data_IF_128805230805
#
_entry.id   IF_128805230805
#
_cell.length_a   1.000
_cell.length_b   1.000
_cell.length_c   1.000
_cell.angle_alpha   90.00
_cell.angle_beta   90.00
_cell.angle_gamma   90.00
#
_symmetry.space_group_name_H-M   'P 1'
#
loop_
_entity.id
_entity.type
_entity.pdbx_description
1 polymer ?
#
# COMPACT_ATOMS: atom_id res chain seq x y z
N UNK A 1 -17.36 62.80 16.51
CA UNK A 1 -16.75 61.96 17.67
C UNK A 1 -17.31 61.08 18.51
N UNK A 2 -18.21 60.06 17.91
CA UNK A 2 -18.88 59.23 18.36
C UNK A 2 -18.47 57.57 17.72
N UNK A 3 -18.14 57.90 16.20
CA UNK A 3 -17.39 56.74 15.38
C UNK A 3 -16.01 55.97 15.81
N UNK A 4 -15.33 56.62 16.60
CA UNK A 4 -14.29 56.12 17.11
C UNK A 4 -14.40 54.53 18.35
N UNK A 5 -15.22 55.26 19.43
CA UNK A 5 -15.76 54.18 20.51
C UNK A 5 -16.19 52.73 20.21
N UNK A 6 -16.93 52.66 19.37
CA UNK A 6 -17.76 51.68 18.30
C UNK A 6 -16.83 50.92 17.74
N UNK A 7 -15.55 51.47 16.83
CA UNK A 7 -14.66 50.54 16.44
C UNK A 7 -13.83 49.57 18.04
N UNK A 8 -13.59 50.30 18.85
CA UNK A 8 -12.20 50.54 19.78
C UNK A 8 -13.40 49.13 20.43
N UNK A 9 -14.95 49.32 20.73
CA UNK A 9 -15.79 47.74 21.42
C UNK A 9 -15.73 47.01 20.76
N UNK A 10 -16.00 46.97 19.75
CA UNK A 10 -16.01 45.92 18.22
C UNK A 10 -14.89 44.72 17.97
N UNK A 11 -13.56 45.47 18.65
CA UNK A 11 -12.05 45.01 18.52
C UNK A 11 -11.82 44.52 19.50
N UNK A 12 -12.17 45.03 20.67
CA UNK A 12 -12.19 44.30 21.61
C UNK A 12 -12.84 43.37 22.36
N UNK A 13 -14.20 43.35 21.44
CA UNK A 13 -14.77 42.18 21.79
C UNK A 13 -14.85 40.83 20.90
N UNK A 14 -14.13 41.08 19.76
CA UNK A 14 -13.75 40.42 18.74
C UNK A 14 -12.31 39.33 19.07
N UNK A 15 -11.13 40.30 20.26
CA UNK A 15 -10.31 39.68 21.04
C UNK A 15 -10.87 38.98 22.04
N UNK A 16 -11.69 39.06 22.55
CA UNK A 16 -12.24 38.47 23.47
C UNK A 16 -13.16 37.23 22.96
N UNK A 17 -13.73 37.47 22.12
CA UNK A 17 -14.08 36.21 21.15
C UNK A 17 -13.25 34.79 20.78
N UNK A 18 -11.89 35.69 19.95
CA UNK A 18 -11.25 34.51 19.87
C UNK A 18 -10.10 34.36 20.81
N UNK A 19 -9.86 34.92 21.32
CA UNK A 19 -9.29 34.06 23.11
C UNK A 19 -10.35 33.17 24.29
N UNK A 20 -11.46 33.79 23.93
CA UNK A 20 -12.40 32.53 24.28
C UNK A 20 -12.59 31.72 23.70
N UNK A 21 -12.76 31.49 22.56
CA UNK A 21 -12.42 30.34 21.21
C UNK A 21 -11.10 29.31 21.36
N UNK A 22 -10.05 30.00 21.69
CA UNK A 22 -8.88 29.24 21.97
C UNK A 22 -8.95 28.90 23.58
N UNK A 23 -10.01 29.17 24.47
CA UNK A 23 -9.74 28.77 25.79
C UNK A 23 -10.78 27.63 25.71
N UNK A 24 -11.84 27.47 25.16
CA UNK A 24 -12.88 26.44 24.58
C UNK A 24 -13.05 25.39 23.71
N UNK A 25 -11.89 25.57 23.25
CA UNK A 25 -11.53 24.05 22.00
C UNK A 25 -10.33 23.27 22.83
N UNK A 26 -10.60 22.33 23.56
CA UNK A 26 -10.07 21.36 24.50
C UNK A 26 -9.92 20.36 23.17
N UNK A 27 -9.04 20.13 22.17
CA UNK A 27 -9.25 19.69 20.86
C UNK A 27 -7.89 19.45 19.75
N UNK A 28 -7.14 20.74 19.74
CA UNK A 28 -6.28 20.54 18.64
C UNK A 28 -4.91 19.63 19.63
N UNK A 29 -5.00 18.67 19.45
CA UNK A 29 -4.07 17.94 20.36
C UNK A 29 -2.77 17.59 19.09
N UNK A 30 -1.90 18.92 19.18
CA UNK A 30 -0.49 18.82 19.31
C UNK A 30 0.31 16.91 19.34
N UNK A 31 0.51 16.20 18.23
CA UNK A 31 0.72 15.00 18.38
C UNK A 31 0.17 14.11 19.16
N UNK A 32 -1.11 13.42 18.97
CA UNK A 32 -1.31 12.40 19.39
C UNK A 32 -0.15 10.70 19.19
N UNK A 33 1.02 11.11 19.75
CA UNK A 33 1.05 9.86 19.72
C UNK A 33 0.75 9.47 21.50
N UNK A 34 -0.33 8.71 20.99
CA UNK A 34 -1.27 7.57 21.39
C UNK A 34 -0.01 6.44 21.86
N UNK A 35 0.75 6.41 22.59
CA UNK A 35 1.83 4.87 22.80
C UNK A 35 0.55 3.94 23.73
N UNK A 36 0.86 2.93 22.81
CA UNK A 36 -1.23 2.39 23.19
C UNK A 36 -0.03 1.73 24.31
N UNK A 37 -0.89 2.19 25.24
CA UNK A 37 -0.83 1.59 26.82
C UNK A 37 -1.01 -0.03 26.86
N UNK A 38 -1.12 -0.89 26.92
CA UNK A 38 -1.68 -2.67 27.23
C UNK A 38 -1.62 -3.22 28.57
N UNK A 39 -2.67 -3.14 29.01
CA UNK A 39 -2.80 -4.34 30.12
C UNK A 39 -2.53 -5.49 30.35
N UNK A 40 -3.30 -5.86 28.90
CA UNK A 40 -3.26 -7.42 28.88
C UNK A 40 -3.15 -7.78 27.59
N UNK A 41 -2.33 -8.93 27.18
CA UNK A 41 -2.44 -9.51 25.79
C UNK A 41 -3.72 -10.82 25.66
N UNK A 42 -4.06 -10.39 24.78
CA UNK A 42 -4.98 -11.57 23.90
C UNK A 42 -4.36 -12.50 22.76
N UNK A 43 -4.14 -13.97 22.66
CA UNK A 43 -4.07 -14.56 22.17
C UNK A 43 -5.01 -15.59 21.40
N UNK A 44 -4.76 -15.46 20.63
CA UNK A 44 -5.86 -15.88 19.14
C UNK A 44 -5.25 -16.78 17.76
N UNK A 45 -5.96 -18.03 17.54
CA UNK A 45 -5.49 -19.08 16.93
C UNK A 45 -4.71 -20.00 16.93
N UNK A 46 -4.36 -20.03 18.63
CA UNK A 46 -3.67 -21.15 19.34
C UNK A 46 -4.50 -22.52 19.74
N UNK A 47 -4.19 -23.62 19.34
CA UNK A 47 -4.46 -24.62 19.44
C UNK A 47 -3.85 -26.00 19.97
N UNK A 48 -2.30 -25.47 19.79
CA UNK A 48 -1.49 -26.49 20.39
C UNK A 48 -1.06 -26.46 21.64
N UNK A 49 -1.13 -24.81 22.49
CA UNK A 49 -1.45 -24.65 23.53
C UNK A 49 -2.31 -23.44 24.40
N UNK A 50 -2.77 -24.19 25.53
CA UNK A 50 -3.91 -23.60 25.93
C UNK A 50 -3.82 -22.00 26.00
N UNK A 51 -5.07 -21.06 26.12
CA UNK A 51 -4.70 -19.60 25.60
C UNK A 51 -4.62 -18.97 27.34
N UNK A 52 -4.98 -20.17 28.73
CA UNK A 52 -5.00 -19.74 29.77
C UNK A 52 -3.21 -19.91 29.98
N UNK A 53 -2.81 -20.59 29.72
CA UNK A 53 -1.46 -21.08 29.68
C UNK A 53 -0.74 -19.88 29.06
N UNK A 54 -0.40 -19.71 27.99
CA UNK A 54 -0.29 -18.50 27.39
C UNK A 54 -0.24 -17.17 27.78
N UNK A 55 -1.59 -16.57 27.73
CA UNK A 55 -2.07 -15.27 28.71
C UNK A 55 -1.17 -14.94 29.88
N UNK A 56 -1.52 -16.21 30.71
CA UNK A 56 -0.33 -16.05 31.86
C UNK A 56 1.22 -16.24 31.66
N UNK A 57 1.85 -16.58 30.89
CA UNK A 57 2.98 -16.54 30.73
C UNK A 57 3.74 -14.89 29.97
N UNK A 58 2.62 -14.37 29.36
CA UNK A 58 3.02 -13.03 28.91
C UNK A 58 1.67 -12.43 29.68
N UNK A 59 1.67 -12.40 31.35
CA UNK A 59 1.14 -11.42 31.67
C UNK A 59 1.83 -10.05 32.07
N UNK A 60 1.66 -8.92 31.46
CA UNK A 60 2.25 -7.58 31.74
C UNK A 60 1.81 -6.84 33.20
N UNK A 61 1.49 -7.26 34.38
CA UNK A 61 1.22 -6.97 35.52
C UNK A 61 0.55 -5.39 35.58
N UNK A 62 1.17 -4.65 35.64
CA UNK A 62 0.38 -3.22 35.70
C UNK A 62 0.41 -2.68 34.54
N UNK A 63 0.97 -3.68 33.38
CA UNK A 63 0.78 -3.17 32.23
C UNK A 63 1.99 -1.97 31.50
N UNK A 64 2.12 -2.48 30.10
CA UNK A 64 3.54 -1.50 29.91
C UNK A 64 2.87 -0.84 28.51
N UNK A 65 3.95 0.19 28.47
CA UNK A 65 3.45 1.08 27.16
C UNK A 65 4.32 0.24 25.97
N UNK A 66 3.23 -0.11 25.15
CA UNK A 66 3.79 -0.83 24.01
C UNK A 66 4.45 0.07 22.74
N UNK A 67 5.78 0.02 22.33
CA UNK A 67 6.52 0.52 21.21
C UNK A 67 6.61 -0.92 20.60
N UNK A 68 7.20 -0.63 19.20
CA UNK A 68 7.20 -1.77 18.06
C UNK A 68 8.63 -2.65 18.83
N UNK A 69 9.38 -2.45 19.50
CA UNK A 69 10.32 -3.00 19.90
C UNK A 69 9.83 -3.89 21.18
N UNK A 70 8.96 -3.55 21.90
CA UNK A 70 8.43 -4.37 22.75
C UNK A 70 7.52 -5.28 22.46
N UNK A 71 6.66 -4.91 21.12
CA UNK A 71 5.88 -5.59 20.65
C UNK A 71 6.86 -6.56 19.97
N UNK A 72 7.78 -6.75 19.02
CA UNK A 72 8.52 -7.63 18.61
C UNK A 72 9.21 -8.68 19.76
N UNK A 73 9.88 -7.80 20.78
CA UNK A 73 10.17 -8.82 21.91
C UNK A 73 9.13 -9.54 22.36
N UNK A 74 7.77 -9.53 22.53
CA UNK A 74 6.53 -10.20 23.10
C UNK A 74 6.48 -10.91 22.19
N UNK A 75 6.34 -10.92 20.75
CA UNK A 75 6.32 -11.76 19.40
C UNK A 75 7.43 -13.17 19.84
N UNK A 76 8.48 -12.38 20.08
CA UNK A 76 9.56 -13.73 19.84
C UNK A 76 9.78 -14.21 21.16
N UNK A 77 8.91 -13.91 22.60
CA UNK A 77 8.91 -14.44 23.62
C UNK A 77 7.73 -15.70 23.55
N UNK A 78 6.85 -15.04 22.52
CA UNK A 78 5.95 -16.38 22.54
C UNK A 78 6.20 -17.22 21.66
N UNK A 79 7.05 -17.00 20.48
CA UNK A 79 7.77 -17.78 19.29
C UNK A 79 8.67 -18.93 20.45
N UNK A 80 9.47 -18.15 21.46
CA UNK A 80 10.44 -19.13 22.16
C UNK A 80 9.85 -20.05 23.10
N UNK A 81 8.80 -19.51 23.53
CA UNK A 81 7.37 -20.76 24.15
C UNK A 81 7.40 -21.97 23.34
N UNK A 82 6.41 -21.01 22.36
CA UNK A 82 6.27 -22.44 21.63
C UNK A 82 7.07 -23.60 21.17
N UNK A 83 8.72 -22.97 21.01
CA UNK A 83 10.07 -23.77 20.85
C UNK A 83 9.94 -24.93 22.06
N UNK A 84 9.84 -24.21 22.92
CA UNK A 84 10.02 -24.76 23.82
C UNK A 84 9.13 -25.86 24.48
N UNK A 85 7.76 -25.76 23.90
CA UNK A 85 6.99 -27.01 24.13
C UNK A 85 7.07 -28.04 22.43
N UNK A 86 8.47 -27.47 21.58
CA UNK A 86 8.30 -28.85 20.32
C UNK A 86 7.46 -27.75 19.25
N UNK A 87 7.41 -26.81 19.00
CA UNK A 87 6.53 -25.77 18.12
C UNK A 87 7.05 -24.92 17.36
N UNK A 88 7.93 -25.19 16.75
CA UNK A 88 9.52 -24.01 15.85
C UNK A 88 8.69 -23.43 14.90
N UNK A 89 7.44 -24.09 14.20
CA UNK A 89 7.01 -23.51 13.16
C UNK A 89 5.98 -22.74 12.87
N UNK A 90 5.89 -22.03 14.32
CA UNK A 90 4.72 -20.71 14.24
C UNK A 90 4.91 -19.61 13.62
N UNK A 91 3.67 -19.17 13.48
CA UNK A 91 4.08 -17.27 13.28
C UNK A 91 3.26 -16.96 14.02
N UNK A 92 3.59 -15.71 14.21
CA UNK A 92 2.90 -14.67 15.35
C UNK A 92 2.76 -13.20 14.47
N UNK A 93 1.97 -12.77 14.65
CA UNK A 93 1.34 -11.30 14.39
C UNK A 93 0.53 -10.94 15.15
N UNK A 94 1.43 -9.16 15.80
CA UNK A 94 0.27 -8.04 16.33
C UNK A 94 -0.90 -7.65 15.66
N UNK A 95 -1.56 -7.69 16.12
CA UNK A 95 -3.04 -6.68 15.87
C UNK A 95 -2.90 -5.67 15.90
N UNK A 96 -2.39 -3.92 15.55
CA UNK A 96 -2.13 -3.15 15.74
C UNK A 96 -3.37 -2.54 16.44
N UNK A 97 -4.62 -2.95 16.77
CA UNK A 97 -5.02 -2.12 17.46
C UNK A 97 -5.32 -2.96 19.04
N UNK A 98 -4.96 -1.58 19.52
CA UNK A 98 -5.54 -2.41 21.00
C UNK A 98 -6.81 -1.36 21.54
N UNK A 99 -7.69 -2.52 21.91
CA UNK A 99 -8.89 -2.29 22.31
C UNK A 99 -8.78 -2.13 23.69
N UNK A 100 -9.44 -0.63 24.33
CA UNK A 100 -9.15 -1.00 26.58
C UNK A 100 -8.08 -0.96 26.99
N UNK A 101 -6.66 -1.12 26.10
CA UNK A 101 -5.94 -1.35 26.78
C UNK A 101 -5.38 -3.45 26.78
N UNK A 102 -6.16 -3.80 25.91
CA UNK A 102 -6.08 -5.04 25.38
C UNK A 102 -5.14 -5.33 23.94
N UNK A 103 -4.06 -6.19 23.94
CA UNK A 103 -3.63 -6.15 22.35
C UNK A 103 -4.03 -7.73 22.55
N UNK A 104 -4.09 -7.73 21.11
CA UNK A 104 -4.37 -9.16 20.55
C UNK A 104 -3.32 -9.38 19.81
N UNK A 105 -2.58 -10.62 19.79
CA UNK A 105 -1.36 -10.97 19.12
C UNK A 105 -2.56 -12.53 18.64
N UNK A 106 -2.22 -12.45 17.04
CA UNK A 106 -2.78 -13.90 16.22
C UNK A 106 -1.48 -14.79 16.21
N UNK A 107 -1.85 -15.60 16.09
CA UNK A 107 -1.05 -17.30 16.17
C UNK A 107 -1.52 -17.69 14.61
N UNK A 108 -0.50 -18.33 13.62
CA UNK A 108 -1.00 -19.11 12.99
C UNK A 108 -0.12 -20.40 12.89
N UNK A 109 -0.69 -21.55 13.17
CA UNK A 109 -0.55 -22.54 13.54
C UNK A 109 -0.16 -23.37 12.24
N UNK A 110 -0.58 -23.14 11.44
CA UNK A 110 -0.63 -23.94 10.34
C UNK A 110 0.64 -24.56 9.28
N UNK A 111 1.83 -24.05 9.42
CA UNK A 111 2.80 -24.28 9.43
C UNK A 111 2.98 -25.66 9.83
N UNK A 112 3.11 -25.60 11.05
CA UNK A 112 2.98 -27.04 12.32
C UNK A 112 2.34 -27.80 12.36
N UNK A 113 0.84 -27.57 11.37
CA UNK A 113 -0.06 -28.80 11.47
C UNK A 113 0.48 -29.46 9.70
N UNK A 114 0.63 -29.01 8.74
CA UNK A 114 1.63 -29.02 7.70
C UNK A 114 2.69 -29.57 7.84
N UNK A 115 3.56 -29.14 8.60
CA UNK A 115 4.69 -29.75 8.46
C UNK A 115 5.76 -30.31 10.05
N UNK A 116 4.63 -30.17 10.94
CA UNK A 116 5.42 -30.41 12.32
C UNK A 116 5.05 -31.56 13.16
N UNK A 117 5.40 -31.49 14.11
CA UNK A 117 4.93 -32.79 15.01
C UNK A 117 3.22 -32.77 15.45
N UNK A 118 2.75 -32.50 15.25
CA UNK A 118 1.34 -32.50 15.23
C UNK A 118 1.00 -33.28 14.42
N UNK A 119 0.88 -32.90 13.11
CA UNK A 119 1.37 -33.86 11.60
C UNK A 119 1.33 -35.59 11.80
N UNK A 120 2.92 -35.41 12.42
CA UNK A 120 3.37 -36.71 12.46
C UNK A 120 3.15 -37.62 13.57
N UNK A 121 2.68 -36.79 14.99
CA UNK A 121 2.11 -37.84 15.74
C UNK A 121 0.41 -38.05 15.18
N UNK A 122 0.23 -37.38 14.40
CA UNK A 122 -1.32 -37.95 14.01
C UNK A 122 -1.51 -39.19 12.86
N UNK A 123 -0.32 -38.69 11.97
CA UNK A 123 -0.34 -39.75 11.16
C UNK A 123 -0.05 -40.68 11.86
N UNK A 124 1.32 -41.27 12.71
CA UNK A 124 1.44 -42.50 13.52
C UNK A 124 0.17 -43.05 14.13
N UNK A 125 -0.44 -41.90 14.97
CA UNK A 125 -1.39 -42.60 15.97
C UNK A 125 -2.93 -42.99 15.12
N UNK A 126 -3.01 -42.43 13.74
CA UNK A 126 -3.94 -42.94 12.58
C UNK A 126 -3.37 -44.58 12.20
N UNK A 127 -2.03 -44.68 12.14
CA UNK A 127 -1.66 -46.35 11.26
C UNK A 127 -1.02 -46.62 12.48
N UNK A 128 -1.32 -46.84 13.51
CA UNK A 128 -1.66 -47.42 14.89
C UNK A 128 -2.58 -48.05 15.32
N UNK A 129 -3.71 -46.83 15.16
CA UNK A 129 -5.19 -47.23 15.13
C UNK A 129 -5.41 -48.43 14.36
N UNK A 130 -5.51 -47.91 12.96
CA UNK A 130 -5.96 -49.07 11.66
C UNK A 130 -4.94 -50.30 11.59
N UNK A 131 -4.13 -50.34 12.56
CA UNK A 131 -3.70 -51.88 12.22
C UNK A 131 -4.24 -52.88 13.55
N UNK A 132 -4.29 -51.65 14.91
CA UNK A 132 -4.60 -52.60 16.03
C UNK A 132 -3.03 -52.78 16.71
N UNK A 133 -2.17 -51.51 16.28
CA UNK A 133 -0.73 -52.06 17.42
C UNK A 133 -0.95 -51.41 17.96
N UNK A 134 0.15 -51.56 19.35
CA UNK A 134 0.28 -50.74 20.72
C UNK A 134 1.45 -50.73 20.67
N UNK A 135 2.08 -49.40 20.80
CA UNK A 135 3.10 -49.00 20.06
C UNK A 135 3.91 -48.55 21.50
N UNK A 136 5.00 -48.99 21.75
CA UNK A 136 6.26 -48.42 22.69
C UNK A 136 6.52 -46.98 22.58
N UNK A 137 6.53 -45.97 23.68
CA UNK A 137 6.64 -44.25 23.43
C UNK A 137 7.85 -44.20 22.86
N UNK A 138 8.64 -45.30 23.06
CA UNK A 138 10.44 -44.84 22.38
C UNK A 138 9.70 -45.18 20.68
N UNK A 139 9.44 -46.30 20.62
CA UNK A 139 9.31 -46.49 18.80
C UNK A 139 8.45 -45.34 18.22
N UNK A 140 7.22 -44.95 19.22
CA UNK A 140 7.05 -43.83 18.47
C UNK A 140 7.34 -42.36 18.44
N UNK A 141 8.58 -42.01 19.12
CA UNK A 141 9.20 -40.86 18.94
C UNK A 141 10.14 -41.15 17.88
N UNK A 142 11.21 -42.59 17.81
CA UNK A 142 12.06 -42.49 16.58
C UNK A 142 10.46 -42.68 15.03
N UNK A 143 9.53 -43.01 15.06
CA UNK A 143 8.87 -42.67 13.80
C UNK A 143 8.73 -41.75 13.82
N UNK A 144 8.19 -40.66 14.66
CA UNK A 144 7.78 -39.27 14.46
C UNK A 144 8.84 -38.51 14.18
N UNK A 145 10.30 -38.89 14.48
CA UNK A 145 11.80 -38.18 14.31
C UNK A 145 11.58 -37.95 12.51
N UNK A 146 11.66 -39.60 12.29
CA UNK A 146 11.61 -39.83 11.26
C UNK A 146 11.29 -38.67 10.08
N UNK A 147 9.51 -39.22 10.36
CA UNK A 147 8.50 -38.16 9.76
C UNK A 147 8.97 -36.78 9.76
N UNK A 148 9.18 -35.81 10.47
CA UNK A 148 9.72 -34.94 10.67
C UNK A 148 10.82 -34.24 9.72
N UNK A 149 11.61 -35.18 10.12
CA UNK A 149 13.09 -35.14 8.46
C UNK A 149 12.14 -34.92 7.60
N UNK A 150 11.36 -35.67 6.64
CA UNK A 150 10.34 -36.08 5.65
C UNK A 150 9.96 -35.06 5.64
N UNK A 151 9.19 -34.68 6.40
CA UNK A 151 8.24 -33.31 5.41
C UNK A 151 9.19 -32.31 5.83
N UNK A 152 10.32 -32.05 6.66
CA UNK A 152 11.49 -31.30 6.23
C UNK A 152 11.60 -30.83 4.79
N UNK A 153 11.99 -31.98 4.42
CA UNK A 153 12.50 -31.77 3.45
C UNK A 153 11.08 -31.55 1.86
N UNK A 154 9.91 -32.36 2.65
CA UNK A 154 8.84 -32.02 1.36
C UNK A 154 8.82 -30.31 1.68
N UNK A 155 8.87 -29.72 2.61
CA UNK A 155 8.46 -28.64 2.60
C UNK A 155 9.76 -27.55 2.19
N UNK A 156 11.05 -27.61 1.89
CA UNK A 156 11.75 -27.39 1.20
C UNK A 156 11.72 -27.20 0.07
N UNK A 157 11.32 -28.53 -0.68
CA UNK A 157 10.68 -28.64 -1.98
C UNK A 157 9.62 -27.48 -2.62
N UNK A 158 8.54 -27.69 -1.96
CA UNK A 158 7.62 -26.97 -2.07
C UNK A 158 7.93 -25.35 -2.41
N UNK A 159 8.71 -24.93 -1.55
CA UNK A 159 9.41 -23.48 -1.17
C UNK A 159 10.24 -23.51 -2.62
N UNK A 160 11.18 -24.25 -2.82
CA UNK A 160 12.02 -24.00 -4.41
C UNK A 160 11.02 -23.86 -5.34
N UNK A 161 9.65 -24.74 -5.26
CA UNK A 161 8.79 -25.04 -6.58
C UNK A 161 7.84 -23.62 -6.68
N UNK A 162 7.49 -22.93 -4.95
CA UNK A 162 6.85 -21.95 -5.17
C UNK A 162 7.56 -20.59 -5.84
N UNK A 163 8.61 -20.46 -5.19
CA UNK A 163 9.71 -19.25 -5.85
C UNK A 163 9.91 -19.67 -6.87
N UNK A 164 9.95 -21.01 -7.91
CA UNK A 164 10.05 -20.92 -8.90
C UNK A 164 8.77 -20.54 -9.89
N UNK A 165 7.62 -20.50 -9.62
CA UNK A 165 6.35 -20.11 -10.04
C UNK A 165 6.32 -19.07 -9.97
N UNK A 166 6.61 -18.32 -8.52
CA UNK A 166 6.35 -16.99 -8.46
C UNK A 166 7.26 -15.72 -8.88
N UNK A 167 8.35 -16.27 -9.38
CA UNK A 167 9.55 -15.94 -10.63
C UNK A 167 8.94 -15.94 -12.01
N UNK A 168 8.31 -17.04 -12.17
CA UNK A 168 7.90 -16.99 -13.68
C UNK A 168 6.60 -16.37 -14.14
N UNK A 169 5.59 -16.06 -13.13
CA UNK A 169 4.72 -15.11 -13.15
C UNK A 169 4.89 -14.06 -12.98
N UNK A 170 5.86 -13.57 -12.23
CA UNK A 170 6.66 -11.85 -12.33
C UNK A 170 7.34 -11.65 -13.74
N UNK A 171 7.78 -12.55 -14.51
CA UNK A 171 8.35 -12.24 -15.28
C UNK A 171 6.95 -12.39 -16.60
N UNK A 172 6.31 -12.77 -16.55
CA UNK A 172 5.13 -13.01 -17.59
C UNK A 172 4.03 -12.06 -16.86
N UNK A 173 3.99 -11.31 -16.08
CA UNK A 173 3.35 -9.71 -15.88
C UNK A 173 4.01 -8.97 -16.63
N UNK A 174 5.29 -8.95 -16.31
CA UNK A 174 6.22 -7.81 -16.61
C UNK A 174 6.37 -8.21 -18.02
N UNK A 175 6.34 -9.15 -19.16
CA UNK A 175 6.24 -9.18 -20.28
C UNK A 175 4.81 -8.35 -20.87
N UNK A 176 3.85 -8.77 -20.08
CA UNK A 176 2.60 -8.36 -20.50
C UNK A 176 2.50 -6.54 -20.54
N UNK A 177 3.07 -5.96 -19.59
CA UNK A 177 3.21 -4.73 -18.97
C UNK A 177 4.26 -3.92 -19.87
N UNK A 178 5.03 -4.80 -20.25
CA UNK A 178 5.92 -4.36 -21.46
C UNK A 178 5.08 -3.95 -23.14
N UNK A 179 4.46 -5.20 -23.20
CA UNK A 179 3.58 -5.16 -24.37
C UNK A 179 2.33 -4.30 -24.98
N UNK A 180 1.89 -4.05 -23.39
CA UNK A 180 1.05 -3.50 -23.34
C UNK A 180 1.45 -1.69 -23.39
N UNK A 181 2.41 -1.43 -22.69
CA UNK A 181 3.12 -0.55 -22.80
C UNK A 181 3.90 -0.10 -24.20
N UNK A 182 4.11 -0.79 -24.62
CA UNK A 182 4.65 -0.53 -26.33
C UNK A 182 3.19 -0.05 -27.48
N UNK A 183 1.91 -1.42 -27.38
CA UNK A 183 0.49 -0.87 -27.92
C UNK A 183 0.46 0.44 -27.88
N UNK A 184 0.18 0.97 -26.19
CA UNK A 184 -0.02 2.08 -25.99
C UNK A 184 0.50 3.34 -26.42
N UNK A 185 1.80 3.15 -26.69
CA UNK A 185 2.82 4.25 -27.14
C UNK A 185 2.51 4.29 -28.62
N UNK A 186 1.94 3.39 -29.20
CA UNK A 186 1.97 3.53 -30.88
C UNK A 186 0.83 4.12 -30.78
N UNK A 187 -0.22 4.16 -30.11
CA UNK A 187 -1.96 4.64 -30.19
C UNK A 187 -1.43 5.96 -30.05
N UNK A 188 -1.04 6.66 -28.88
CA UNK A 188 -0.67 7.55 -28.98
C UNK A 188 0.40 8.52 -29.65
N UNK A 189 0.78 8.01 -30.42
CA UNK A 189 1.98 8.73 -31.54
C UNK A 189 0.97 8.79 -33.10
N UNK A 190 0.16 7.68 -33.34
CA UNK A 190 -0.95 7.81 -34.64
C UNK A 190 -2.05 8.80 -33.46
N UNK A 191 -2.33 9.58 -32.45
CA UNK A 191 -3.59 10.19 -31.85
C UNK A 191 -2.62 11.52 -32.07
N UNK A 192 -1.51 11.64 -31.96
CA UNK A 192 -0.18 12.63 -32.21
C UNK A 192 -0.66 13.28 -33.25
N UNK A 193 -0.11 12.24 -34.15
CA UNK A 193 0.01 12.75 -35.48
C UNK A 193 -1.41 12.88 -36.28
N UNK A 194 -2.89 12.52 -36.05
CA UNK A 194 -3.44 13.12 -36.23
C UNK A 194 -3.89 14.38 -35.90
N UNK A 195 -3.90 14.98 -34.80
CA UNK A 195 -3.98 15.88 -34.15
C UNK A 195 -3.32 17.00 -34.54
N UNK A 196 -1.67 16.92 -34.89
CA UNK A 196 -0.84 17.63 -35.63
C UNK A 196 -1.14 18.20 -36.86
N UNK A 197 -2.20 16.94 -37.69
CA UNK A 197 -2.34 17.14 -39.23
C UNK A 197 -3.57 17.97 -39.09
N UNK A 198 -4.68 18.02 -38.07
CA UNK A 198 -6.22 18.77 -38.20
C UNK A 198 -5.07 20.05 -37.39
N UNK A 199 -4.74 20.40 -36.67
CA UNK A 199 -3.99 21.83 -36.31
C UNK A 199 -3.06 22.46 -37.10
N UNK A 200 -2.65 21.89 -38.22
CA UNK A 200 -2.12 22.51 -39.54
C UNK A 200 -3.37 22.71 -40.85
N UNK A 201 -4.09 22.23 -40.65
CA UNK A 201 -5.54 22.27 -41.33
C UNK A 201 -6.13 23.37 -40.66
N UNK A 202 -6.65 23.77 -39.64
CA UNK A 202 -6.80 24.67 -39.11
C UNK A 202 -6.10 25.85 -39.28
N UNK A 203 -4.87 26.24 -38.88
CA UNK A 203 -4.07 27.21 -39.14
C UNK A 203 -3.92 27.88 -40.64
N UNK A 204 -4.36 27.12 -41.81
CA UNK A 204 -4.36 27.00 -42.96
C UNK A 204 -5.41 27.45 -43.09
N UNK A 205 -6.34 27.27 -42.84
CA UNK A 205 -8.22 28.05 -42.86
C UNK A 205 -8.16 28.85 -42.45
N UNK A 206 -7.28 29.19 -41.30
CA UNK A 206 -7.36 30.70 -40.44
C UNK A 206 -6.50 31.80 -41.18
N UNK A 207 -5.50 31.22 -41.93
CA UNK A 207 -4.76 32.15 -42.80
C UNK A 207 -5.48 32.46 -44.26
N UNK A 208 -6.16 31.87 -44.38
CA UNK A 208 -7.49 32.00 -45.65
C UNK A 208 -8.19 32.72 -45.62
N UNK A 209 -8.60 32.65 -43.81
CA UNK A 209 -9.66 33.73 -43.24
C UNK A 209 -8.77 34.93 -43.46
N UNK A 210 -7.84 35.07 -42.60
CA UNK A 210 -7.34 36.54 -42.30
C UNK A 210 -6.90 37.09 -43.82
N UNK A 211 -6.33 36.44 -44.81
CA UNK A 211 -6.53 36.91 -46.18
C UNK A 211 -7.22 37.38 -46.96
N UNK A 212 -8.68 36.50 -46.55
CA UNK A 212 -10.08 37.20 -47.49
C UNK A 212 -10.46 38.19 -46.52
N UNK A 213 -10.36 38.45 -45.33
CA UNK A 213 -10.55 39.85 -44.54
C UNK A 213 -9.38 40.88 -44.93
N UNK A 214 -8.60 40.40 -44.79
CA UNK A 214 -7.35 41.80 -45.39
C UNK A 214 -7.70 42.34 -46.67
N UNK A 215 -7.92 41.37 -48.06
CA UNK A 215 -8.33 41.74 -49.49
C UNK A 215 -10.45 42.25 -49.48
N UNK A 216 -10.71 42.16 -48.65
CA UNK A 216 -11.71 42.52 -48.36
C UNK A 216 -12.12 44.28 -48.14
N UNK A 217 -10.89 44.25 -46.97
CA UNK A 217 -10.44 45.89 -46.11
C UNK A 217 -10.03 46.36 -47.25
N UNK A 218 -8.79 46.10 -48.39
CA UNK A 218 -8.03 46.55 -48.68
C UNK A 218 -8.92 46.83 -50.18
N UNK A 219 -10.31 46.47 -50.99
CA UNK A 219 -10.97 46.86 -51.54
C UNK A 219 -12.37 47.59 -51.07
N UNK A 220 -12.60 47.75 -49.87
CA UNK A 220 -13.29 48.78 -48.77
C UNK A 220 -12.43 50.15 -49.09
N UNK A 221 -11.04 50.32 -49.69
CA UNK A 221 -10.39 51.62 -50.02
C UNK A 221 -10.12 51.96 -47.68
N UNK A 222 -9.75 51.14 -47.04
CA UNK A 222 -9.40 52.10 -45.78
C UNK A 222 -8.06 50.95 -45.52
N UNK A 223 -6.90 52.42 -46.13
CA UNK A 223 -5.43 52.38 -45.48
C UNK A 223 -5.35 52.88 -44.30
N UNK A 224 -4.75 50.88 -43.84
CA UNK A 224 -3.89 50.98 -42.82
C UNK A 224 -3.90 49.61 -41.84
N UNK A 225 -2.73 48.70 -42.30
CA UNK A 225 -3.08 47.70 -41.84
C UNK A 225 -1.78 48.06 -40.94
N UNK A 226 -1.00 48.30 -39.60
CA UNK A 226 0.33 48.37 -39.18
C UNK A 226 0.49 46.63 -39.19
N UNK A 227 1.62 46.43 -39.43
CA UNK A 227 2.40 44.99 -40.02
C UNK A 227 2.75 44.40 -38.32
N UNK A 228 2.63 44.91 -37.36
CA UNK A 228 3.08 44.61 -36.13
C UNK A 228 2.15 42.80 -35.65
N UNK A 229 0.95 42.69 -36.33
CA UNK A 229 0.24 41.94 -36.30
C UNK A 229 1.10 40.19 -36.82
N UNK A 230 1.39 40.35 -37.71
CA UNK A 230 2.31 39.06 -38.41
C UNK A 230 4.02 39.01 -37.54
N UNK A 231 4.06 39.73 -36.64
CA UNK A 231 5.10 39.25 -35.87
C UNK A 231 4.20 38.68 -34.99
N UNK A 232 3.36 38.73 -34.26
CA UNK A 232 2.84 37.70 -33.15
C UNK A 232 2.02 36.58 -33.44
N UNK A 233 2.23 35.77 -34.51
CA UNK A 233 1.45 34.75 -35.19
C UNK A 233 2.43 33.75 -35.18
N UNK A 234 3.81 34.21 -35.39
CA UNK A 234 5.20 33.63 -35.68
C UNK A 234 5.50 32.73 -33.98
N UNK A 235 4.87 33.21 -32.73
CA UNK A 235 5.45 33.13 -31.38
C UNK A 235 4.70 32.38 -30.56
N UNK A 236 4.44 31.13 -31.28
CA UNK A 236 4.13 29.90 -30.01
C UNK A 236 3.82 28.48 -30.62
N UNK A 237 5.03 28.23 -31.81
CA UNK A 237 4.77 26.44 -32.71
C UNK A 237 5.51 26.53 -31.37
N UNK A 238 5.38 25.85 -30.15
CA UNK A 238 6.33 25.20 -29.16
C UNK A 238 6.17 23.92 -29.80
N UNK A 239 7.66 23.67 -30.46
CA UNK A 239 8.04 22.08 -31.42
C UNK A 239 8.47 21.76 -30.02
N UNK A 240 7.61 20.67 -29.62
CA UNK A 240 7.62 19.48 -28.86
C UNK A 240 9.48 19.04 -29.13
N UNK A 241 10.32 19.35 -28.97
CA UNK A 241 11.23 18.99 -29.72
C UNK A 241 12.30 17.54 -29.13
N UNK A 242 11.41 17.18 -27.74
CA UNK A 242 11.67 15.99 -26.98
C UNK A 242 10.22 15.21 -27.29
N UNK A 243 9.45 14.40 -28.39
CA UNK A 243 8.45 13.86 -28.27
C UNK A 243 8.32 12.35 -27.31
N UNK A 244 10.16 11.73 -27.12
CA UNK A 244 10.10 10.83 -26.02
C UNK A 244 9.33 11.03 -24.53
N UNK A 245 10.01 12.16 -24.37
CA UNK A 245 9.83 13.11 -22.85
C UNK A 245 8.54 13.51 -22.38
N UNK A 246 8.09 13.77 -23.67
CA UNK A 246 6.48 13.77 -23.76
C UNK A 246 5.86 12.74 -23.82
N UNK A 247 6.13 11.43 -24.47
CA UNK A 247 5.33 10.29 -24.34
C UNK A 247 5.70 9.60 -23.22
N UNK A 248 6.71 9.72 -22.59
CA UNK A 248 7.03 8.88 -21.18
C UNK A 248 6.39 9.59 -19.75
N UNK A 249 5.66 10.74 -20.25
CA UNK A 249 4.96 11.46 -19.03
C UNK A 249 3.51 11.37 -19.19
N UNK A 250 3.19 11.07 -20.56
CA UNK A 250 1.54 10.80 -21.14
C UNK A 250 1.56 9.43 -20.57
N UNK A 251 2.64 8.22 -21.17
CA UNK A 251 2.33 7.13 -20.44
C UNK A 251 2.36 7.11 -19.21
N UNK A 252 2.99 7.80 -18.10
CA UNK A 252 2.54 7.55 -16.81
C UNK A 252 1.46 8.30 -16.20
N UNK A 253 0.97 9.07 -16.55
CA UNK A 253 -0.35 10.03 -16.46
C UNK A 253 -1.40 8.71 -16.46
N UNK A 254 -1.25 8.56 -17.46
CA UNK A 254 -2.82 7.59 -18.30
C UNK A 254 -2.79 5.91 -17.16
N UNK A 255 -1.70 5.55 -17.27
CA UNK A 255 -1.13 4.79 -16.17
C UNK A 255 -1.56 4.60 -14.68
N UNK A 256 -1.44 6.23 -14.26
CA UNK A 256 -2.10 6.43 -12.82
C UNK A 256 -3.34 6.26 -13.09
N UNK A 257 -4.14 6.83 -14.09
CA UNK A 257 -5.47 7.35 -14.28
C UNK A 257 -6.23 7.09 -15.73
N UNK A 258 -6.42 5.76 -15.87
CA UNK A 258 -6.84 5.43 -17.39
C UNK A 258 -8.33 5.34 -17.26
N UNK A 259 -8.44 6.49 -18.41
CA UNK A 259 -9.64 6.71 -19.45
C UNK A 259 -10.35 7.96 -18.94
N UNK A 260 -9.04 9.02 -18.04
CA UNK A 260 -10.10 10.51 -17.67
C UNK A 260 -9.73 11.40 -19.29
#
# INVERSE_FOLDING_TARGET
MMSGRIHIFKSVFIVLFLSAFLVISPGLTFASSNKSFVKKIKIIGNTLIDSYDLEKYLDLGNGVTMTPEVMDMVISELRANYQYHGYPSIEAYSILKTKNGVMTIKVDEKNEFRWGKPRAERAVLKRAFLNNITLKEERKKQIIETLLKGYQKQKKIEEIVAGFFAGKQRERIEEIESEHRASMRDKIADKVKEFNKIQKTIEENEAKRIEVMRNRILSAGLEKFDDSITSQLDQESVEYTDLDEFLDNVMFEEMLHPGL
#
